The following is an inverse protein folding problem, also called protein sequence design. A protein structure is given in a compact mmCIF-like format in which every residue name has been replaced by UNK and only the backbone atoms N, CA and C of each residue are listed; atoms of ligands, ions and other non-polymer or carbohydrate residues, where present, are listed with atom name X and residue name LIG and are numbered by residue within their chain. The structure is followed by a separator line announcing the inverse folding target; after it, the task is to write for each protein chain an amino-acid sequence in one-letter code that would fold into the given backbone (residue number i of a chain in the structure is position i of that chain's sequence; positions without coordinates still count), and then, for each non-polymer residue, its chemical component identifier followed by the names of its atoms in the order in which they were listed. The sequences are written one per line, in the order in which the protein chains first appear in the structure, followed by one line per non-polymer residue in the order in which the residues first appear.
data_IF_580538392866
#
_entry.id   IF_580538392866
#
_cell.length_a   1.000
_cell.length_b   1.000
_cell.length_c   1.000
_cell.angle_alpha   90.00
_cell.angle_beta   90.00
_cell.angle_gamma   90.00
#
_symmetry.space_group_name_H-M   'P 1'
#
loop_
_entity.id
_entity.type
_entity.pdbx_description
1 polymer ?
#
# COMPACT_ATOMS: atom_id res chain seq x y z
N UNK A 1 32.76 3.74 20.62
CA UNK A 1 31.67 4.49 19.96
C UNK A 1 31.07 3.89 19.51
N UNK A 2 29.37 3.01 19.25
CA UNK A 2 28.89 2.71 18.18
C UNK A 2 28.85 3.75 17.34
N UNK A 3 28.84 3.62 16.62
CA UNK A 3 28.55 4.81 14.86
C UNK A 3 26.94 4.79 15.59
N UNK A 4 26.39 5.69 15.46
CA UNK A 4 25.08 6.88 15.49
C UNK A 4 24.48 5.32 13.96
N UNK A 5 22.92 5.19 14.35
CA UNK A 5 22.09 4.64 13.50
C UNK A 5 22.36 6.29 12.02
N UNK A 6 21.70 5.36 10.95
CA UNK A 6 21.56 6.47 9.66
C UNK A 6 20.23 7.23 10.48
N UNK A 7 20.38 8.24 9.75
CA UNK A 7 18.98 9.24 9.67
C UNK A 7 18.09 8.88 8.54
N UNK A 8 17.01 8.80 8.99
CA UNK A 8 15.79 8.79 8.31
C UNK A 8 14.29 9.93 8.36
N UNK A 9 14.11 10.60 6.65
CA UNK A 9 14.55 9.99 5.79
C UNK A 9 15.76 10.64 4.95
N UNK A 10 16.21 9.82 4.18
CA UNK A 10 17.32 10.39 3.46
C UNK A 10 17.43 10.91 2.13
N UNK A 11 17.75 11.65 1.50
CA UNK A 11 17.79 12.63 0.46
C UNK A 11 19.26 13.18 -0.20
N UNK A 12 18.98 13.82 -1.35
CA UNK A 12 20.28 13.93 -1.99
C UNK A 12 20.23 15.24 -2.54
N UNK A 13 21.28 15.77 -3.97
CA UNK A 13 21.05 16.60 -4.42
C UNK A 13 19.77 16.50 -4.98
N UNK A 14 19.81 15.47 -6.39
CA UNK A 14 18.52 14.90 -7.12
C UNK A 14 17.20 15.00 -6.69
N UNK A 15 17.12 14.86 -5.38
CA UNK A 15 15.91 15.04 -4.91
C UNK A 15 15.43 16.55 -4.65
N UNK A 16 16.46 17.35 -4.56
CA UNK A 16 15.97 18.99 -4.30
C UNK A 16 15.70 19.14 -5.60
N UNK A 17 17.02 19.25 -6.80
CA UNK A 17 16.36 19.37 -8.00
C UNK A 17 15.04 19.01 -8.10
N UNK A 18 14.55 17.73 -8.33
CA UNK A 18 13.62 17.10 -8.25
C UNK A 18 12.18 18.13 -7.71
N UNK A 19 12.33 18.42 -6.48
CA UNK A 19 11.41 19.43 -6.44
C UNK A 19 11.59 21.05 -6.73
N UNK A 20 12.93 21.05 -7.19
CA UNK A 20 12.99 22.81 -7.80
C UNK A 20 12.25 22.74 -9.04
N UNK A 21 12.52 22.07 -9.55
CA UNK A 21 11.81 21.26 -11.22
C UNK A 21 10.28 21.52 -10.92
N UNK A 22 9.83 21.13 -9.99
CA UNK A 22 7.64 21.27 -9.67
C UNK A 22 7.67 22.89 -9.27
N UNK A 23 8.99 23.32 -8.33
CA UNK A 23 8.55 24.89 -7.74
C UNK A 23 8.12 25.65 -8.86
N UNK A 24 9.40 25.58 -9.73
CA UNK A 24 9.46 26.23 -11.30
C UNK A 24 8.65 26.38 -12.52
N UNK A 25 8.20 24.75 -12.34
CA UNK A 25 6.83 24.62 -13.25
C UNK A 25 5.57 25.53 -13.25
N UNK A 26 5.44 25.86 -11.77
CA UNK A 26 3.97 26.33 -11.12
C UNK A 26 2.89 25.17 -11.24
N UNK A 27 3.42 23.67 -11.64
CA UNK A 27 2.49 22.80 -11.42
C UNK A 27 2.40 21.81 -10.17
N UNK A 28 2.01 22.27 -9.38
CA UNK A 28 2.39 21.41 -7.67
C UNK A 28 0.87 21.11 -7.74
N UNK A 29 -0.34 20.83 -7.87
CA UNK A 29 -1.52 19.76 -8.31
C UNK A 29 -1.22 18.62 -8.36
N UNK A 30 -2.19 17.86 -8.19
CA UNK A 30 -1.81 15.97 -8.75
C UNK A 30 -2.72 16.16 -9.67
N UNK A 31 -3.63 16.94 -10.48
CA UNK A 31 -4.38 16.35 -11.44
C UNK A 31 -3.35 16.63 -12.75
N UNK A 32 -3.28 15.64 -13.81
CA UNK A 32 -2.39 15.85 -14.96
C UNK A 32 -1.06 16.53 -14.82
N UNK A 33 -0.57 16.14 -13.30
CA UNK A 33 0.98 16.51 -13.10
C UNK A 33 1.56 15.48 -13.70
N UNK A 34 2.72 15.59 -14.58
CA UNK A 34 3.89 15.23 -15.40
C UNK A 34 4.70 14.22 -14.30
N UNK A 35 5.13 15.10 -12.98
CA UNK A 35 5.67 14.28 -12.24
C UNK A 35 4.95 13.10 -11.68
N UNK A 36 3.35 13.14 -11.02
CA UNK A 36 2.91 12.12 -10.64
C UNK A 36 2.82 10.92 -11.57
N UNK A 37 1.91 11.02 -13.07
CA UNK A 37 1.87 9.93 -14.08
C UNK A 37 3.05 9.33 -14.79
N UNK A 38 4.86 10.43 -14.10
CA UNK A 38 5.81 9.52 -14.48
C UNK A 38 6.34 8.47 -12.98
N UNK A 39 5.95 9.12 -11.85
CA UNK A 39 5.54 8.00 -10.54
C UNK A 39 4.76 6.94 -10.90
N UNK A 40 3.49 7.31 -11.19
CA UNK A 40 2.60 6.59 -11.16
C UNK A 40 3.02 4.88 -12.09
N UNK A 41 3.53 5.27 -13.32
CA UNK A 41 4.55 4.59 -14.65
C UNK A 41 5.26 3.83 -13.33
N UNK A 42 6.38 4.27 -13.14
CA UNK A 42 7.78 3.38 -12.34
C UNK A 42 6.98 2.69 -11.38
N UNK A 43 6.46 3.08 -10.69
CA UNK A 43 5.37 2.66 -9.49
C UNK A 43 5.06 0.95 -10.13
N UNK A 44 4.07 1.32 -11.07
CA UNK A 44 3.55 0.01 -11.65
C UNK A 44 4.39 -0.80 -12.02
N UNK A 45 5.51 -0.53 -12.83
CA UNK A 45 6.65 -1.12 -13.32
C UNK A 45 7.32 -1.88 -11.77
N UNK A 46 7.60 -1.40 -11.29
CA UNK A 46 8.35 -2.03 -10.15
C UNK A 46 7.75 -3.00 -9.13
N UNK A 47 6.26 -2.68 -9.00
CA UNK A 47 5.38 -3.40 -8.19
C UNK A 47 4.88 -4.94 -9.14
N UNK A 48 5.12 -4.41 -10.64
CA UNK A 48 4.70 -5.73 -11.43
C UNK A 48 3.02 -5.29 -11.72
N UNK A 49 2.46 -4.36 -11.43
CA UNK A 49 1.31 -3.93 -11.56
C UNK A 49 1.13 -3.11 -12.94
N UNK A 50 -0.18 -3.54 -13.52
CA UNK A 50 -0.91 -2.84 -14.88
C UNK A 50 -0.86 -1.19 -14.88
N UNK A 51 -1.76 -0.75 -13.44
CA UNK A 51 -2.05 0.67 -12.73
C UNK A 51 -1.00 0.60 -11.50
N UNK A 52 -0.87 2.12 -11.57
CA UNK A 52 -0.74 2.36 -9.93
C UNK A 52 -1.14 3.74 -9.79
N UNK A 53 -2.15 4.39 -9.18
CA UNK A 53 -2.84 5.51 -8.40
C UNK A 53 -2.50 5.88 -7.54
N UNK A 54 -1.60 7.16 -7.79
CA UNK A 54 -0.82 7.59 -6.36
C UNK A 54 -2.02 8.66 -5.44
N UNK A 55 -2.57 8.38 -4.45
CA UNK A 55 -3.62 9.12 -3.64
C UNK A 55 -2.59 9.88 -2.35
N UNK A 56 -3.91 10.40 -1.69
CA UNK A 56 -2.78 11.17 -0.80
C UNK A 56 -2.56 10.83 0.62
N UNK A 57 -2.47 9.53 0.88
CA UNK A 57 -1.78 8.31 2.38
C UNK A 57 -2.42 7.15 1.89
N UNK A 58 -1.94 6.30 2.92
CA UNK A 58 -1.90 5.10 2.72
C UNK A 58 -3.36 4.89 3.26
N UNK A 59 -3.80 5.13 4.47
CA UNK A 59 -5.40 4.92 5.14
C UNK A 59 -6.48 5.61 3.48
N UNK A 60 -6.13 6.45 3.05
CA UNK A 60 -6.93 6.73 1.47
C UNK A 60 -6.75 5.90 0.63
N UNK A 61 -5.62 5.16 0.17
CA UNK A 61 -5.08 4.32 -0.48
C UNK A 61 -6.54 2.97 -0.08
N UNK A 62 -6.15 2.53 0.94
CA UNK A 62 -7.47 1.49 1.56
C UNK A 62 -8.53 1.95 1.00
N UNK A 63 -9.40 2.51 2.20
CA UNK A 63 -10.13 3.34 2.03
C UNK A 63 -11.30 3.40 0.29
N UNK A 64 -10.25 3.74 -0.35
CA UNK A 64 -10.87 4.49 -1.86
C UNK A 64 -10.56 2.91 -2.43
N UNK A 65 -9.73 1.89 -2.00
CA UNK A 65 -9.74 0.15 -2.82
C UNK A 65 -10.66 -0.01 -2.68
N UNK A 66 -11.51 -0.42 -1.16
CA UNK A 66 -12.20 -1.17 -0.84
C UNK A 66 -13.95 -0.41 -1.41
N UNK A 67 -14.00 1.41 -1.61
CA UNK A 67 -15.32 1.55 -2.22
C UNK A 67 -15.11 1.18 -3.69
N UNK A 68 -14.03 1.24 -4.46
CA UNK A 68 -13.68 0.63 -5.62
C UNK A 68 -14.05 -0.83 -6.07
N UNK A 69 -13.90 -1.52 -4.55
CA UNK A 69 -14.19 -2.87 -5.06
C UNK A 69 -16.00 -3.11 -4.87
N UNK A 70 -16.59 -1.87 -4.34
CA UNK A 70 -17.64 -1.73 -3.89
C UNK A 70 -17.92 -2.56 -2.40
N UNK A 71 -17.15 -2.57 -1.71
CA UNK A 71 -17.33 -2.58 -0.33
C UNK A 71 -18.29 -1.31 0.45
N UNK A 72 -19.07 -2.09 1.14
CA UNK A 72 -20.25 -0.43 2.00
C UNK A 72 -21.00 -1.92 3.31
N UNK A 73 -21.87 -0.88 3.65
CA UNK A 73 -22.90 -1.14 4.75
C UNK A 73 -23.42 -2.63 4.34
N UNK A 74 -23.49 -3.22 5.33
CA UNK A 74 -23.66 -4.25 5.10
C UNK A 74 -22.30 -5.33 5.18
N UNK A 75 -21.69 -5.36 4.60
CA UNK A 75 -20.24 -6.03 4.26
C UNK A 75 -19.33 -6.49 5.71
N UNK A 76 -18.98 -7.49 4.97
CA UNK A 76 -17.55 -7.71 6.30
C UNK A 76 -16.27 -8.12 5.59
N UNK A 77 -15.58 -7.19 6.43
CA UNK A 77 -13.99 -7.79 5.64
C UNK A 77 -13.23 -8.22 6.76
N UNK A 78 -12.55 -8.94 6.80
CA UNK A 78 -11.32 -9.79 6.90
C UNK A 78 -10.14 -9.14 7.37
N UNK A 79 -9.33 -8.69 8.80
CA UNK A 79 -8.29 -8.17 8.67
C UNK A 79 -7.63 -8.68 9.76
N UNK A 80 -6.45 -8.91 9.79
CA UNK A 80 -5.75 -9.48 11.00
C UNK A 80 -5.95 -8.02 12.44
N UNK A 81 -5.86 -8.84 12.85
CA UNK A 81 -6.04 -8.56 14.76
C UNK A 81 -4.89 -7.70 15.42
N UNK A 82 -3.64 -8.03 14.58
CA UNK A 82 -2.29 -7.57 14.35
C UNK A 82 -1.84 -6.83 13.16
N UNK A 83 -2.44 -5.12 13.40
CA UNK A 83 -1.99 -4.46 12.29
C UNK A 83 -2.05 -3.22 12.84
N UNK A 84 -1.18 -2.02 12.24
CA UNK A 84 -1.70 -0.80 12.25
C UNK A 84 -3.00 -0.22 11.90
N UNK A 85 -4.10 0.99 12.67
CA UNK A 85 -4.96 1.23 13.28
C UNK A 85 -6.33 1.22 11.82
N UNK A 86 -4.84 1.78 10.92
CA UNK A 86 -5.41 2.38 9.28
C UNK A 86 -6.34 1.13 8.70
N UNK A 87 -5.83 -0.35 8.39
CA UNK A 87 -6.32 -1.04 8.24
C UNK A 87 -7.99 -1.30 8.44
N UNK A 88 -7.92 -1.66 9.99
CA UNK A 88 -9.81 -1.51 10.28
C UNK A 88 -9.96 -0.49 10.37
N UNK A 89 -9.67 0.96 10.06
CA UNK A 89 -10.00 2.73 10.14
C UNK A 89 -11.32 2.35 8.41
N UNK A 90 -9.92 2.24 7.68
CA UNK A 90 -10.79 2.07 6.21
C UNK A 90 -11.94 1.11 5.99
N UNK A 91 -12.08 0.25 6.67
CA UNK A 91 -13.70 -0.54 6.81
C UNK A 91 -14.50 -0.10 7.19
N UNK A 92 -14.09 0.42 8.09
CA UNK A 92 -15.14 1.28 9.22
C UNK A 92 -15.72 2.33 8.19
N UNK A 93 -14.64 3.66 8.05
CA UNK A 93 -14.92 4.39 6.95
C UNK A 93 -15.73 4.19 5.66
N UNK A 94 -15.48 2.92 5.33
CA UNK A 94 -16.19 1.82 3.75
C UNK A 94 -17.74 1.77 4.82
N UNK A 95 -17.79 1.75 5.60
CA UNK A 95 -19.26 1.79 6.17
C UNK A 95 -19.67 0.02 6.55
N UNK A 96 -18.49 -0.39 5.93
CA UNK A 96 -18.32 -1.86 6.51
C UNK A 96 -18.25 -2.74 7.74
N UNK A 97 -18.37 -3.93 8.30
CA UNK A 97 -17.86 -3.66 9.32
C UNK A 97 -16.44 -4.86 9.61
N UNK A 98 -15.23 -4.11 10.21
CA UNK A 98 -14.18 -5.16 10.39
C UNK A 98 -14.14 -6.31 11.53
N UNK A 99 -13.96 -7.69 10.70
CA UNK A 99 -13.91 -9.08 11.31
C UNK A 99 -12.72 -9.27 11.58
N UNK A 100 -12.24 -9.32 12.91
CA UNK A 100 -10.60 -9.93 13.11
C UNK A 100 -10.29 -11.69 13.25
N UNK A 101 -9.18 -11.88 12.38
CA UNK A 101 -8.91 -12.98 12.29
C UNK A 101 -7.59 -13.24 12.80
N UNK A 102 -7.15 -14.21 13.38
CA UNK A 102 -5.78 -14.25 13.89
C UNK A 102 -4.84 -14.48 13.38
N UNK A 103 -3.32 -13.65 13.54
CA UNK A 103 -1.84 -13.75 13.17
C UNK A 103 -1.30 -15.22 13.33
N UNK A 104 -0.45 -15.82 12.13
CA UNK A 104 0.25 -16.68 12.46
C UNK A 104 1.42 -16.42 13.54
N UNK A 105 1.86 -17.26 14.37
CA UNK A 105 2.82 -16.41 15.48
C UNK A 105 4.22 -16.57 14.92
N UNK A 106 4.65 -16.94 14.25
CA UNK A 106 6.30 -16.92 13.22
C UNK A 106 6.56 -16.00 12.32
N UNK A 107 5.37 -15.15 11.94
CA UNK A 107 5.08 -14.66 10.78
C UNK A 107 4.97 -13.29 11.34
N UNK A 108 3.87 -13.18 11.94
CA UNK A 108 2.61 -11.84 12.48
C UNK A 108 1.66 -12.02 11.34
N UNK A 109 1.82 -12.48 9.94
CA UNK A 109 1.09 -12.37 9.06
C UNK A 109 -0.37 -12.75 9.25
N UNK A 110 -1.39 -12.49 8.35
CA UNK A 110 -2.88 -13.39 9.00
C UNK A 110 -2.60 -14.60 8.44
N UNK A 111 -3.47 -15.31 9.69
CA UNK A 111 -3.36 -16.73 9.28
C UNK A 111 -4.54 -17.51 8.52
N UNK A 112 -4.55 -17.84 7.33
CA UNK A 112 -5.06 -18.86 6.02
C UNK A 112 -6.14 -19.41 6.64
N UNK A 113 -5.82 -20.27 8.02
CA UNK A 113 -6.75 -21.36 8.59
C UNK A 113 -8.05 -20.33 9.66
N UNK A 114 -7.41 -19.19 10.53
CA UNK A 114 -8.28 -18.20 10.79
C UNK A 114 -9.43 -17.18 10.19
N UNK A 115 -8.33 -17.08 8.75
CA UNK A 115 -9.51 -16.43 7.65
C UNK A 115 -10.61 -17.31 7.11
N UNK A 116 -10.35 -18.61 7.24
CA UNK A 116 -11.77 -19.57 6.55
C UNK A 116 -12.54 -19.61 7.47
N UNK A 117 -12.11 -19.59 9.48
CA UNK A 117 -12.79 -20.15 10.28
C UNK A 117 -13.73 -18.37 10.42
N UNK A 118 -13.41 -17.67 10.14
CA UNK A 118 -13.93 -15.96 10.25
C UNK A 118 -15.13 -16.09 8.82
N UNK A 119 -15.01 -16.53 8.29
CA UNK A 119 -15.91 -16.27 6.50
C UNK A 119 -17.61 -16.31 6.92
N UNK A 120 -18.20 -15.28 6.71
CA UNK A 120 -19.40 -15.44 7.31
C UNK A 120 -20.11 -15.35 5.78
N UNK A 121 -21.61 -15.60 5.33
CA UNK A 121 -22.45 -15.00 4.35
C UNK A 121 -21.91 -13.59 4.29
N UNK A 122 -21.74 -12.60 4.66
CA UNK A 122 -21.59 -11.06 4.75
C UNK A 122 -20.26 -10.93 4.53
N UNK A 123 -18.77 -12.10 4.65
CA UNK A 123 -17.66 -11.54 3.94
C UNK A 123 -17.77 -11.42 2.61
N UNK A 124 -16.93 -10.17 2.35
CA UNK A 124 -17.18 -9.42 0.74
C UNK A 124 -15.62 -9.25 0.49
N UNK A 125 -14.51 -9.32 1.75
CA UNK A 125 -13.31 -9.09 1.04
C UNK A 125 -12.58 -9.45 2.44
N UNK A 126 -11.25 -9.74 2.22
CA UNK A 126 -9.43 -9.88 3.22
C UNK A 126 -8.61 -8.79 2.76
N UNK A 127 -7.65 -8.50 4.09
CA UNK A 127 -7.15 -7.73 3.47
C UNK A 127 -5.87 -8.10 4.16
N UNK A 128 -5.36 -8.42 3.43
CA UNK A 128 -3.55 -9.13 4.38
C UNK A 128 -2.77 -8.26 4.63
N UNK A 129 -2.12 -8.01 5.60
CA UNK A 129 -1.33 -7.25 5.92
C UNK A 129 0.32 -7.89 5.99
N UNK A 130 1.18 -7.35 5.12
CA UNK A 130 2.95 -7.58 4.65
C UNK A 130 3.72 -7.09 6.41
N UNK A 131 3.61 -7.52 7.44
CA UNK A 131 3.39 -7.23 8.80
C UNK A 131 5.46 -6.84 8.59
N UNK A 132 6.19 -6.06 8.85
CA UNK A 132 7.34 -6.03 8.84
C UNK A 132 8.19 -5.95 7.43
N UNK A 133 7.25 -5.47 6.82
CA UNK A 133 8.06 -6.47 5.03
C UNK A 133 8.13 -7.68 4.95
N UNK A 134 7.68 -8.40 5.57
CA UNK A 134 7.13 -9.76 5.33
C UNK A 134 5.88 -10.03 4.59
N UNK A 135 5.67 -10.86 3.24
CA UNK A 135 4.79 -11.17 2.83
C UNK A 135 3.51 -12.05 3.68
N UNK A 136 2.70 -11.92 3.65
CA UNK A 136 1.96 -12.77 3.81
C UNK A 136 1.24 -14.34 3.27
N UNK A 137 0.92 -15.21 3.39
CA UNK A 137 0.90 -16.26 2.36
C UNK A 137 -0.51 -16.32 1.65
N UNK A 138 0.04 -15.31 0.58
CA UNK A 138 -0.78 -14.78 -0.72
C UNK A 138 -0.83 -16.19 -1.61
N UNK A 139 -0.69 -17.49 -1.51
CA UNK A 139 -0.94 -18.36 -2.10
C UNK A 139 -2.68 -18.84 -1.59
N UNK A 140 -2.41 -19.46 -0.07
CA UNK A 140 -3.10 -19.54 0.34
C UNK A 140 -4.36 -19.27 0.56
N UNK A 141 -4.31 -17.62 0.89
CA UNK A 141 -5.20 -16.67 1.21
C UNK A 141 -5.85 -16.11 0.13
N UNK A 142 -5.08 -16.44 -1.10
CA UNK A 142 -5.48 -15.99 -2.34
C UNK A 142 -6.41 -17.17 -2.89
N UNK A 143 -5.88 -18.65 -2.82
CA UNK A 143 -7.18 -19.42 -3.32
C UNK A 143 -8.28 -19.69 -2.57
N UNK A 144 -7.89 -19.45 -1.01
CA UNK A 144 -9.29 -19.07 -0.20
C UNK A 144 -9.90 -18.69 -0.59
N UNK A 145 -10.05 -16.60 -0.81
CA UNK A 145 -10.59 -15.96 -1.65
C UNK A 145 -11.26 -16.27 -3.15
N UNK A 146 -10.59 -17.11 -3.87
CA UNK A 146 -11.23 -17.56 -5.02
C UNK A 146 -12.59 -18.46 -5.03
N UNK A 147 -12.03 -19.19 -4.09
CA UNK A 147 -12.91 -20.67 -4.00
C UNK A 147 -14.36 -19.98 -3.30
N UNK A 148 -14.09 -18.83 -2.61
CA UNK A 148 -14.88 -18.18 -1.66
C UNK A 148 -15.44 -16.88 -2.32
N UNK A 149 -15.78 -16.36 -3.64
CA UNK A 149 -15.69 -15.58 -4.45
C UNK A 149 -15.49 -13.99 -3.25
N UNK A 150 -14.53 -13.93 -2.69
CA UNK A 150 -13.82 -12.98 -1.59
C UNK A 150 -13.16 -12.08 -2.21
N UNK A 151 -13.13 -10.76 -2.26
CA UNK A 151 -12.20 -9.34 -3.14
C UNK A 151 -10.93 -9.95 -1.99
N UNK A 152 -9.31 -9.67 -2.62
CA UNK A 152 -8.04 -9.95 -1.93
C UNK A 152 -7.68 -8.11 -1.88
N UNK A 153 -7.16 -7.78 -0.66
CA UNK A 153 -6.55 -6.14 -0.70
C UNK A 153 -4.90 -7.01 -0.06
N UNK A 154 -4.14 -6.50 -0.85
CA UNK A 154 -2.39 -6.31 -0.20
C UNK A 154 -2.35 -4.90 1.02
N UNK A 155 -2.92 -4.72 2.08
CA UNK A 155 -2.30 -3.57 2.63
C UNK A 155 -0.58 -3.69 2.87
N UNK A 156 0.18 -3.22 1.78
CA UNK A 156 1.72 -3.84 0.88
C UNK A 156 2.43 -2.40 2.53
N UNK A 157 2.10 -1.18 3.04
CA UNK A 157 2.39 -0.26 3.61
C UNK A 157 3.79 -0.82 4.27
N UNK A 158 4.69 -1.80 4.67
CA UNK A 158 5.29 -2.12 5.20
C UNK A 158 6.58 -2.79 4.36
N UNK A 159 5.93 -3.04 2.93
CA UNK A 159 6.34 -3.99 2.04
C UNK A 159 7.15 -3.22 0.65
N UNK A 160 7.57 -2.44 1.01
CA UNK A 160 8.76 -1.62 -0.35
C UNK A 160 9.97 -2.75 -1.06
N UNK A 161 9.46 -3.17 -1.86
CA UNK A 161 10.82 -4.25 -2.77
C UNK A 161 10.80 -5.40 -2.11
N UNK A 162 9.27 -6.11 -1.59
CA UNK A 162 9.50 -6.97 -0.88
C UNK A 162 8.90 -8.18 -2.30
N UNK A 163 9.20 -9.24 -1.89
CA UNK A 163 8.73 -10.27 -3.29
C UNK A 163 8.42 -11.89 -2.06
N UNK A 164 6.88 -11.85 -2.74
CA UNK A 164 6.46 -13.31 -2.32
C UNK A 164 6.88 -13.85 -3.13
N UNK A 165 8.10 -15.01 -2.73
CA UNK A 165 8.76 -16.09 -3.72
C UNK A 165 9.27 -15.00 -4.95
N UNK A 166 9.32 -15.78 -6.19
CA UNK A 166 10.15 -14.84 -7.00
C UNK A 166 9.21 -13.56 -7.36
N UNK A 167 7.69 -13.29 -6.87
CA UNK A 167 6.78 -11.82 -7.76
C UNK A 167 7.19 -10.85 -6.54
N UNK A 168 7.29 -9.39 -7.12
CA UNK A 168 6.88 -8.64 -6.55
C UNK A 168 5.56 -8.38 -5.91
N UNK A 169 5.37 -7.99 -4.52
CA UNK A 169 4.15 -7.90 -3.44
C UNK A 169 3.73 -6.62 -4.02
N UNK A 170 1.92 -6.74 -3.94
CA UNK A 170 0.77 -5.36 -4.24
C UNK A 170 0.28 -5.50 -5.25
N UNK A 171 0.81 -6.40 -6.24
CA UNK A 171 -0.03 -6.56 -7.68
C UNK A 171 -0.02 -7.97 -7.83
N UNK A 172 -0.45 -8.87 -6.61
CA UNK A 172 -0.69 -10.04 -6.78
C UNK A 172 -2.06 -10.68 -5.95
N UNK A 173 -2.90 -9.22 -5.44
CA UNK A 173 -4.28 -9.96 -5.19
C UNK A 173 -4.94 -8.78 -6.04
N UNK A 174 -6.24 -8.37 -6.32
CA UNK A 174 -7.47 -7.61 -6.94
C UNK A 174 -6.67 -6.14 -6.39
N UNK A 175 -6.36 -6.23 -5.48
CA UNK A 175 -5.80 -4.67 -5.44
C UNK A 175 -4.29 -4.56 -4.13
N UNK A 176 -3.46 -3.63 -4.48
CA UNK A 176 -2.44 -3.64 -3.22
C UNK A 176 -2.19 -2.11 -3.20
N UNK A 177 -2.29 -1.86 -1.49
CA UNK A 177 -2.08 -0.75 -1.44
C UNK A 177 -0.94 -0.17 -0.43
N UNK A 178 -0.20 1.20 -0.98
CA UNK A 178 0.76 1.30 0.17
C UNK A 178 0.99 2.76 0.57
N UNK A 179 1.68 2.88 1.47
CA UNK A 179 1.82 4.00 2.39
C UNK A 179 3.24 4.50 2.20
N UNK A 180 3.40 6.18 1.28
CA UNK A 180 4.49 6.63 1.62
C UNK A 180 4.69 7.58 2.84
N UNK A 181 4.08 8.13 3.65
CA UNK A 181 4.61 8.50 5.03
C UNK A 181 5.88 7.98 5.91
N UNK A 182 6.47 9.21 6.40
CA UNK A 182 7.55 9.26 6.78
C UNK A 182 8.76 8.39 7.46
N UNK A 183 7.83 7.18 7.74
CA UNK A 183 8.51 6.29 8.37
C UNK A 183 8.58 5.19 7.47
N UNK A 184 8.18 5.27 6.16
CA UNK A 184 8.25 4.18 5.51
C UNK A 184 9.38 4.07 4.03
N UNK A 185 9.91 2.79 3.96
CA UNK A 185 11.24 2.52 3.37
C UNK A 185 10.94 3.34 2.22
N UNK A 186 9.71 3.56 1.69
CA UNK A 186 10.03 4.68 0.22
C UNK A 186 8.78 5.74 0.77
N UNK A 187 9.44 7.08 0.96
CA UNK A 187 8.54 8.27 1.24
C UNK A 187 8.53 9.62 0.70
N UNK A 188 7.60 10.57 0.75
CA UNK A 188 7.10 11.86 0.81
C UNK A 188 7.06 12.55 1.83
N UNK A 189 7.47 12.28 3.30
CA UNK A 189 6.80 12.65 4.21
C UNK A 189 5.30 12.24 4.33
N UNK A 190 4.65 12.49 3.67
CA UNK A 190 3.62 11.78 3.44
C UNK A 190 2.67 11.36 2.09
N UNK A 191 1.87 10.20 1.75
CA UNK A 191 1.45 9.71 0.22
C UNK A 191 1.35 8.37 0.67
N UNK A 192 0.57 7.69 -0.60
CA UNK A 192 0.14 6.88 -0.92
C UNK A 192 -0.51 6.24 -2.19
N UNK A 193 -0.05 5.11 -2.59
CA UNK A 193 -0.85 4.17 -3.87
C UNK A 193 -1.85 2.97 -3.81
N UNK A 194 -2.41 2.96 -5.31
CA UNK A 194 -3.10 2.02 -5.06
C UNK A 194 -2.59 1.16 -6.49
N UNK A 195 -2.56 -0.35 -6.22
CA UNK A 195 -1.77 -1.11 -7.73
C UNK A 195 -3.08 -1.63 -8.16
N UNK A 196 -3.22 -2.49 -9.07
CA UNK A 196 -4.23 -3.37 -9.68
C UNK A 196 -3.90 -3.73 -11.31
N UNK A 197 -4.17 -4.74 -11.49
CA UNK A 197 -4.53 -5.50 -12.45
C UNK A 197 -5.70 -5.23 -13.37
N UNK A 198 -6.88 -4.93 -12.63
CA UNK A 198 -7.85 -4.75 -13.54
C UNK A 198 -8.51 -2.94 -14.15
N UNK A 199 -8.35 -3.24 -15.07
CA UNK A 199 -8.53 -1.22 -16.04
C UNK A 199 -9.98 -1.01 -15.31
N UNK A 200 -10.90 -1.62 -15.04
CA UNK A 200 -12.29 -1.11 -14.41
C UNK A 200 -11.71 -0.64 -13.21
N UNK A 201 -11.57 -1.72 -12.47
CA UNK A 201 -10.99 -1.13 -11.07
C UNK A 201 -9.91 0.08 -10.40
N UNK A 202 -8.92 0.25 -11.91
CA UNK A 202 -8.01 1.29 -11.80
C UNK A 202 -8.84 2.86 -11.91
N UNK A 203 -9.95 2.90 -13.08
CA UNK A 203 -10.72 3.83 -13.34
C UNK A 203 -11.97 4.24 -12.29
N UNK A 204 -12.54 3.55 -11.38
CA UNK A 204 -13.17 3.58 -10.65
C UNK A 204 -12.17 4.21 -9.19
N UNK A 205 -11.09 3.51 -8.96
CA UNK A 205 -10.18 4.62 -8.09
C UNK A 205 -9.89 5.80 -8.61
N UNK A 206 -9.43 6.72 -10.01
CA UNK A 206 -9.17 7.75 -10.61
C UNK A 206 -10.02 8.48 -10.70
N UNK A 207 -11.34 7.75 -10.44
CA UNK A 207 -12.39 8.57 -10.76
C UNK A 207 -12.53 9.43 -9.10
N UNK A 208 -12.69 8.01 -8.06
CA UNK A 208 -12.67 8.22 -6.44
C UNK A 208 -12.05 9.30 -6.34
N UNK A 209 -10.47 9.22 -6.12
CA UNK A 209 -9.45 9.95 -5.62
C UNK A 209 -9.51 11.46 -6.63
N UNK A 210 -10.48 11.69 -7.81
CA UNK A 210 -10.45 12.94 -8.23
C UNK A 210 -11.71 13.57 -7.79
N UNK A 211 -12.39 13.49 -6.68
CA UNK A 211 -14.49 13.81 -6.44
C UNK A 211 -15.33 13.51 -7.23
N UNK A 212 -15.05 12.38 -7.60
CA UNK A 212 -16.01 11.24 -8.53
C UNK A 212 -16.19 11.80 -10.50
N UNK A 213 -15.00 12.72 -10.65
CA UNK A 213 -14.65 13.08 -11.90
C UNK A 213 -14.63 12.26 -12.78
N UNK A 214 -15.50 12.39 -13.88
CA UNK A 214 -15.04 11.19 -15.23
C UNK A 214 -13.64 11.26 -16.15
N UNK A 215 -13.10 10.14 -16.34
CA UNK A 215 -11.55 10.62 -17.06
C UNK A 215 -12.11 11.23 -18.70
N UNK A 216 -11.84 11.66 -19.29
CA UNK A 216 -12.17 12.58 -20.90
C UNK A 216 -13.39 13.27 -20.55
N UNK A 217 -14.03 13.19 -19.63
CA UNK A 217 -15.71 13.82 -19.09
C UNK A 217 -15.39 15.46 -19.13
N UNK A 218 -16.05 15.93 -19.41
CA UNK A 218 -16.65 17.95 -19.49
C UNK A 218 -16.04 18.22 -17.87
N UNK A 219 -16.03 19.62 -17.57
CA UNK A 219 -15.16 20.24 -16.48
C UNK A 219 -15.64 19.69 -15.55
N UNK A 220 -17.00 19.86 -15.40
CA UNK A 220 -17.68 20.00 -14.28
C UNK A 220 -18.56 18.25 -14.25
N UNK A 221 -17.99 17.48 -14.71
CA UNK A 221 -18.74 16.13 -14.62
C UNK A 221 -18.30 15.07 -13.51
N UNK A 222 -19.33 15.10 -12.88
CA UNK A 222 -19.26 14.36 -11.72
C UNK A 222 -20.46 13.04 -11.29
N UNK A 223 -20.07 11.45 -12.05
CA UNK A 223 -21.16 10.63 -11.94
C UNK A 223 -21.26 10.14 -10.26
N UNK A 224 -20.00 10.28 -9.04
CA UNK A 224 -19.59 9.38 -8.19
C UNK A 224 -19.85 10.13 -7.06
N UNK A 225 -20.08 9.95 -6.02
CA UNK A 225 -19.70 10.86 -4.86
C UNK A 225 -17.87 10.15 -4.39
N UNK A 226 -17.06 11.12 -4.57
CA UNK A 226 -15.73 10.98 -4.69
C UNK A 226 -14.75 11.89 -3.15
N UNK A 227 -13.82 11.85 -3.54
CA UNK A 227 -12.26 12.67 -2.34
C UNK A 227 -11.48 13.58 -3.28
N UNK A 228 -11.50 13.97 -2.42
CA UNK A 228 -10.35 14.83 -2.83
C UNK A 228 -8.87 14.11 -1.89
N UNK A 229 -8.15 12.72 -2.47
CA UNK A 229 -7.53 12.05 -2.13
C UNK A 229 -5.94 12.39 -3.49
N UNK A 230 -6.04 13.08 -3.99
CA UNK A 230 -4.97 13.28 -4.90
C UNK A 230 -3.80 13.68 -4.57
N UNK A 231 -2.69 12.93 -4.69
CA UNK A 231 -1.16 13.41 -4.52
C UNK A 231 -0.58 14.35 -5.60
N UNK A 232 0.34 15.40 -4.48
CA UNK A 232 0.67 16.45 -5.20
C UNK A 232 1.93 16.47 -6.14
N UNK A 233 2.28 16.90 -6.63
CA UNK A 233 3.79 17.10 -7.98
C UNK A 233 4.93 16.66 -6.70
N UNK A 234 5.07 17.33 -5.95
CA UNK A 234 5.89 17.26 -5.22
C UNK A 234 6.56 16.24 -4.25
N UNK A 235 5.18 15.93 -3.78
CA UNK A 235 5.53 14.69 -3.56
C UNK A 235 6.07 13.09 -3.90
N UNK A 236 5.05 13.33 -5.29
CA UNK A 236 5.26 12.45 -6.60
C UNK A 236 7.03 12.53 -7.26
N UNK A 237 7.63 13.83 -7.05
CA UNK A 237 8.77 14.53 -7.56
C UNK A 237 10.14 13.49 -6.84
N UNK A 238 9.61 14.36 -5.08
CA UNK A 238 11.05 13.32 -4.27
C UNK A 238 10.46 11.70 -4.22
N UNK A 239 9.21 11.01 -4.50
CA UNK A 239 8.95 9.43 -4.34
C UNK A 239 9.58 8.92 -5.98
N UNK A 240 9.30 9.70 -6.96
CA UNK A 240 10.58 9.39 -7.98
C UNK A 240 12.03 9.18 -7.89
N UNK A 241 12.15 10.17 -7.07
CA UNK A 241 13.94 9.97 -6.82
C UNK A 241 14.02 9.08 -6.04
N UNK A 242 13.40 8.95 -4.98
CA UNK A 242 13.86 7.50 -3.91
C UNK A 242 13.24 6.09 -4.63
N UNK A 243 13.06 6.42 -5.38
CA UNK A 243 12.33 4.85 -6.37
C UNK A 243 14.12 4.19 -6.70
N UNK A 244 14.69 4.75 -7.01
CA UNK A 244 15.72 5.13 -8.07
C UNK A 244 17.29 4.26 -6.37
N UNK A 245 17.09 4.48 -5.20
CA UNK A 245 17.74 4.32 -4.05
C UNK A 245 16.72 2.91 -3.13
N UNK A 246 15.75 3.02 -3.48
CA UNK A 246 15.11 1.80 -2.72
C UNK A 246 15.71 0.53 -3.01
N UNK A 247 16.31 0.05 -4.28
CA UNK A 247 16.63 -1.20 -4.14
C UNK A 247 18.20 -1.63 -3.66
N UNK A 248 18.76 -0.33 -3.25
CA UNK A 248 19.78 -0.71 -2.81
C UNK A 248 20.02 -0.89 -1.23
N UNK A 249 18.67 0.14 -0.54
CA UNK A 249 18.35 0.36 0.57
C UNK A 249 17.56 -1.11 1.20
N UNK A 250 16.78 -1.45 0.22
CA UNK A 250 16.29 -3.17 0.76
C UNK A 250 17.12 -4.28 1.25
N UNK A 251 18.34 -3.97 0.20
CA UNK A 251 19.68 -5.01 0.04
C UNK A 251 20.23 -4.85 1.63
N UNK A 252 20.54 -3.22 1.88
CA UNK A 252 21.22 -2.63 2.92
C UNK A 252 20.90 -3.43 4.50
N UNK A 253 19.05 -3.32 4.41
CA UNK A 253 18.21 -3.67 5.33
C UNK A 253 18.18 -5.34 5.49
N UNK A 254 18.01 -6.23 4.19
CA UNK A 254 18.53 -7.24 4.41
C UNK A 254 19.46 -7.68 5.17
N UNK A 255 20.75 -7.39 4.74
CA UNK A 255 21.83 -7.50 5.45
C UNK A 255 22.47 -7.43 7.22
N UNK A 256 21.40 -6.46 6.95
CA UNK A 256 21.40 -5.85 8.74
C UNK A 256 20.27 -6.49 9.61
N UNK A 257 19.37 -6.98 8.48
CA UNK A 257 18.28 -8.03 9.26
C UNK A 257 19.27 -9.34 9.80
N UNK A 258 19.71 -10.18 8.62
CA UNK A 258 20.56 -11.38 8.68
C UNK A 258 21.80 -11.58 9.86
N UNK A 259 22.89 -9.86 9.81
CA UNK A 259 23.69 -10.13 11.22
C UNK A 259 22.56 -9.69 12.33
N UNK A 260 21.58 -9.16 12.43
CA UNK A 260 20.60 -9.14 13.54
C UNK A 260 20.34 -10.85 13.83
N UNK A 261 19.73 -11.54 12.92
CA UNK A 261 19.07 -12.84 13.21
C UNK A 261 20.29 -13.62 13.65
N UNK A 262 21.52 -13.64 13.14
CA UNK A 262 22.99 -14.12 13.74
C UNK A 262 22.97 -14.02 15.13
N UNK A 263 23.48 -12.53 15.51
CA UNK A 263 23.13 -12.08 16.30
C UNK A 263 22.75 -12.24 17.96
N UNK A 264 21.17 -12.91 17.78
CA UNK A 264 20.09 -13.27 18.51
C UNK A 264 20.14 -14.43 18.66
N UNK A 265 20.29 -15.07 17.63
CA UNK A 265 20.45 -16.86 17.78
C UNK A 265 20.11 -17.08 18.90
N UNK A 266 21.02 -16.90 19.97
CA UNK A 266 21.13 -17.81 20.98
C UNK A 266 20.65 -16.61 22.38
N UNK A 267 19.99 -15.64 22.23
CA UNK A 267 19.04 -14.89 23.26
C UNK A 267 18.05 -15.27 23.96
N UNK A 268 17.96 -15.76 25.14
CA UNK A 268 17.03 -16.17 26.10
C UNK A 268 16.51 -15.17 26.31
N UNK A 269 15.27 -14.96 25.90
CA UNK A 269 14.44 -13.91 26.56
C UNK A 269 14.27 -14.01 28.05
N UNK A 270 13.99 -12.94 28.84
CA UNK A 270 13.01 -13.15 30.15
C UNK A 270 12.21 -13.91 30.09
N UNK A 271 11.71 -14.81 30.58
CA UNK A 271 10.76 -15.68 30.96
C UNK A 271 9.90 -14.21 31.94
N UNK A 272 8.82 -14.12 31.55
CA UNK A 272 7.59 -13.44 32.43
C UNK A 272 6.33 -14.30 32.74
#
# INVERSE_FOLDING_TARGET
MTDSWPTWPQWTEADLDAVRAVLDSGRWNGVDAPAVTAFEQRWAASTGARHALCVANGTDALLLGLRALGIGPGDEVIVPAYTFLATATAVALAGATPVFADIDPDTYCLDPAAVDAAVTPRTAAVIVVHLGGHPADLDAIGALCRRRVLALVEDAAHAHGARHRDRPVGALADLGSWSFQGSKNLTAGEGGALTTNDDALAERIRSLRNQGRVTGGAWYEHHVLGWNSRMTAMQAALLGVGLDRLPDQVRAREAAAGYLDEQLSGMVTPQG
#
